data_IF_500471898025
#
_entry.id   IF_500471898025
#
_cell.length_a   1.000
_cell.length_b   1.000
_cell.length_c   1.000
_cell.angle_alpha   90.00
_cell.angle_beta   90.00
_cell.angle_gamma   90.00
#
_symmetry.space_group_name_H-M   'P 1'
#
loop_
_entity.id
_entity.type
_entity.pdbx_description
1 polymer ?
#
# COMPACT_ATOMS: atom_id res chain seq x y z
N UNK A 1 -33.48 4.49 -8.31
CA UNK A 1 -32.39 4.35 -9.12
C UNK A 1 -31.15 4.66 -8.95
N UNK A 2 -30.81 5.91 -8.78
CA UNK A 2 -29.76 7.05 -8.67
C UNK A 2 -29.27 6.10 -7.32
N UNK A 3 -29.39 6.17 -6.48
CA UNK A 3 -29.21 6.07 -4.71
C UNK A 3 -27.97 4.46 -5.19
N UNK A 4 -28.62 3.69 -5.94
CA UNK A 4 -27.95 2.57 -6.50
C UNK A 4 -26.77 2.74 -7.01
N UNK A 5 -27.22 3.18 -7.97
CA UNK A 5 -25.97 4.05 -9.30
C UNK A 5 -24.59 4.45 -8.28
N UNK A 6 -24.67 5.27 -7.60
CA UNK A 6 -23.92 5.99 -7.17
C UNK A 6 -23.00 4.89 -6.01
N UNK A 7 -23.69 3.78 -5.27
CA UNK A 7 -23.06 2.86 -4.51
C UNK A 7 -22.19 2.19 -5.44
N UNK A 8 -22.79 1.74 -6.76
CA UNK A 8 -21.82 0.68 -7.51
C UNK A 8 -20.91 1.43 -7.94
N UNK A 9 -20.85 2.77 -8.32
CA UNK A 9 -19.76 3.80 -8.73
C UNK A 9 -18.45 4.01 -7.33
N UNK A 10 -19.18 4.34 -6.14
CA UNK A 10 -18.45 4.32 -4.96
C UNK A 10 -17.50 3.04 -4.86
N UNK A 11 -18.02 1.94 -4.69
CA UNK A 11 -17.55 0.52 -4.78
C UNK A 11 -16.77 -0.03 -5.57
N UNK A 12 -16.69 0.22 -7.49
CA UNK A 12 -15.79 0.14 -8.17
C UNK A 12 -14.73 1.10 -7.91
N UNK A 13 -14.69 2.63 -7.90
CA UNK A 13 -13.69 3.27 -7.05
C UNK A 13 -12.82 2.73 -5.88
N UNK A 14 -13.14 2.66 -5.17
CA UNK A 14 -12.45 1.70 -4.00
C UNK A 14 -12.02 0.62 -4.58
N UNK A 15 -12.78 -0.10 -4.95
CA UNK A 15 -12.15 -1.57 -5.76
C UNK A 15 -10.31 -1.35 -6.37
N UNK A 16 -10.74 -0.15 -7.45
CA UNK A 16 -9.34 0.40 -8.02
C UNK A 16 -8.46 0.90 -7.29
N UNK A 17 -8.87 1.36 -6.47
CA UNK A 17 -7.98 2.26 -5.22
C UNK A 17 -7.05 1.04 -4.37
N UNK A 18 -7.75 0.17 -3.92
CA UNK A 18 -7.76 -1.14 -3.28
C UNK A 18 -6.60 -2.28 -4.46
N UNK A 19 -6.86 -2.28 -5.46
CA UNK A 19 -6.06 -2.92 -6.57
C UNK A 19 -4.68 -2.24 -6.92
N UNK A 20 -5.01 -0.88 -7.27
CA UNK A 20 -4.10 0.19 -8.02
C UNK A 20 -3.05 0.26 -6.77
N UNK A 21 -3.18 -0.18 -6.01
CA UNK A 21 -2.12 0.65 -4.85
C UNK A 21 -0.52 0.37 -5.26
N UNK A 22 -0.41 -0.86 -5.85
CA UNK A 22 0.70 -0.97 -6.72
C UNK A 22 1.46 -0.29 -7.96
N UNK A 23 0.18 0.27 -8.45
CA UNK A 23 1.03 1.62 -9.24
C UNK A 23 1.18 2.81 -8.73
N UNK A 24 2.24 2.83 -7.58
CA UNK A 24 1.59 3.92 -7.28
C UNK A 24 2.31 5.35 -8.10
N UNK A 25 2.99 5.21 -9.02
CA UNK A 25 3.73 6.06 -9.95
C UNK A 25 3.16 6.27 -11.30
N UNK A 26 2.94 4.96 -12.16
CA UNK A 26 2.83 4.96 -13.21
C UNK A 26 1.45 4.29 -13.68
N UNK A 27 0.37 4.00 -14.41
CA UNK A 27 0.55 5.44 -16.01
C UNK A 27 0.48 6.82 -15.16
N UNK A 28 1.23 7.63 -15.51
CA UNK A 28 1.17 8.97 -14.96
C UNK A 28 1.69 10.06 -16.37
N UNK A 29 1.10 11.06 -16.02
CA UNK A 29 0.41 12.14 -16.91
C UNK A 29 1.43 13.03 -15.80
N UNK A 30 2.71 14.02 -16.99
CA UNK A 30 3.32 14.79 -16.27
C UNK A 30 2.44 16.51 -16.33
N UNK A 31 2.25 17.35 -15.78
CA UNK A 31 1.72 18.15 -15.44
C UNK A 31 2.68 19.25 -15.46
N UNK A 32 3.03 20.11 -15.98
CA UNK A 32 3.61 21.10 -15.73
C UNK A 32 2.99 22.45 -15.71
N UNK A 33 3.06 22.46 -14.41
CA UNK A 33 2.41 23.05 -13.84
C UNK A 33 3.02 24.45 -12.87
N UNK A 34 3.20 25.57 -13.35
CA UNK A 34 4.22 26.68 -12.86
C UNK A 34 5.60 26.58 -12.56
N UNK A 35 5.80 26.15 -13.56
CA UNK A 35 7.52 25.42 -13.51
C UNK A 35 8.17 24.75 -12.34
N UNK A 36 6.90 23.89 -12.09
CA UNK A 36 7.38 22.73 -11.32
C UNK A 36 7.48 21.48 -11.90
N UNK A 37 8.76 21.07 -12.74
CA UNK A 37 8.94 20.32 -13.71
C UNK A 37 8.68 18.62 -13.24
N UNK A 38 8.31 18.35 -12.27
CA UNK A 38 8.42 17.42 -11.30
C UNK A 38 6.75 17.22 -10.79
N UNK A 39 5.82 17.79 -11.20
CA UNK A 39 4.52 17.48 -10.83
C UNK A 39 3.95 16.23 -11.98
N UNK A 40 3.96 14.93 -11.30
CA UNK A 40 3.34 13.75 -11.84
C UNK A 40 2.17 13.30 -11.08
N UNK A 41 0.72 13.47 -11.93
CA UNK A 41 -0.69 12.76 -11.22
C UNK A 41 -0.54 11.32 -11.91
N UNK A 42 -0.56 10.56 -11.17
CA UNK A 42 -0.94 9.38 -11.60
C UNK A 42 -2.58 9.14 -11.64
N UNK A 43 -2.48 8.09 -12.49
CA UNK A 43 -4.29 7.32 -12.24
C UNK A 43 -5.36 7.41 -10.97
N UNK A 44 -3.72 6.75 -9.99
CA UNK A 44 -4.35 6.62 -8.79
C UNK A 44 -5.03 8.18 -8.20
N UNK A 45 -4.10 8.80 -8.45
CA UNK A 45 -4.55 9.93 -7.83
C UNK A 45 -5.85 10.88 -8.13
N UNK A 46 -5.97 10.86 -9.87
CA UNK A 46 -7.73 11.17 -10.34
C UNK A 46 -8.35 9.94 -9.64
N UNK A 47 -8.18 8.87 -10.03
CA UNK A 47 -9.19 8.09 -9.07
C UNK A 47 -9.61 8.45 -7.72
N UNK A 48 -8.76 8.59 -6.94
CA UNK A 48 -8.63 8.83 -5.32
C UNK A 48 -9.51 10.43 -4.81
N UNK A 49 -9.45 11.23 -6.13
CA UNK A 49 -10.38 12.58 -6.36
C UNK A 49 -11.50 12.12 -6.20
N UNK A 50 -11.79 10.88 -7.59
CA UNK A 50 -13.02 10.98 -7.88
C UNK A 50 -13.45 10.40 -6.56
N UNK A 51 -13.05 9.30 -5.83
CA UNK A 51 -13.67 8.87 -4.73
C UNK A 51 -14.08 9.70 -3.54
N UNK A 52 -13.04 10.72 -3.69
CA UNK A 52 -13.70 11.95 -2.46
C UNK A 52 -14.89 12.67 -2.75
N UNK A 53 -14.99 12.71 -3.96
CA UNK A 53 -16.11 13.73 -4.84
C UNK A 53 -17.38 12.89 -4.51
N UNK A 54 -17.23 11.76 -4.75
CA UNK A 54 -18.81 10.98 -4.75
C UNK A 54 -18.46 10.61 -3.11
N UNK A 55 -17.12 10.51 -2.80
CA UNK A 55 -18.48 10.10 -1.01
C UNK A 55 -18.57 11.35 -0.05
N UNK A 56 -18.27 12.64 -0.88
CA UNK A 56 -19.00 14.15 -0.48
C UNK A 56 -19.60 14.01 0.94
N UNK A 57 -21.28 13.69 -0.33
CA UNK A 57 -22.52 13.37 0.53
C UNK A 57 -22.94 12.78 1.31
N UNK A 58 -21.73 11.50 1.70
CA UNK A 58 -21.80 10.55 2.91
C UNK A 58 -20.62 11.43 4.01
N UNK A 59 -20.01 12.15 3.40
CA UNK A 59 -19.14 12.31 4.79
C UNK A 59 -20.27 13.53 5.61
N UNK A 60 -20.82 14.75 4.26
CA UNK A 60 -21.53 15.39 5.34
C UNK A 60 -22.98 14.73 6.11
N UNK A 61 -23.66 14.22 5.32
CA UNK A 61 -24.32 12.92 5.96
C UNK A 61 -24.31 12.88 7.64
N UNK A 62 -22.70 12.18 7.50
CA UNK A 62 -21.89 11.58 9.00
C UNK A 62 -21.16 12.54 9.52
N UNK A 63 -21.09 13.76 8.95
CA UNK A 63 -20.18 14.75 9.93
C UNK A 63 -20.33 14.74 11.53
N UNK A 64 -21.68 14.75 11.93
CA UNK A 64 -21.71 14.66 13.43
C UNK A 64 -21.35 13.29 14.13
N UNK A 65 -21.59 12.40 13.61
CA UNK A 65 -21.48 10.80 14.29
C UNK A 65 -19.62 10.81 14.28
N UNK A 66 -18.91 11.31 12.73
CA UNK A 66 -17.49 11.60 13.02
C UNK A 66 -17.04 12.48 14.07
N UNK A 67 -17.36 13.53 14.14
CA UNK A 67 -17.20 14.92 15.31
C UNK A 67 -17.50 14.02 16.89
N UNK A 68 -18.18 12.94 17.03
CA UNK A 68 -18.72 12.17 18.20
C UNK A 68 -17.47 11.75 18.38
N UNK A 69 -16.52 11.17 17.56
CA UNK A 69 -15.59 10.22 17.48
C UNK A 69 -13.87 10.68 18.30
N UNK A 70 -13.99 10.73 19.75
CA UNK A 70 -12.59 11.41 20.15
C UNK A 70 -11.72 10.71 19.84
N UNK A 71 -11.60 9.54 19.46
CA UNK A 71 -10.11 8.99 18.70
C UNK A 71 -10.10 9.85 17.65
N UNK A 72 -11.28 9.30 16.95
CA UNK A 72 -10.64 10.35 15.14
C UNK A 72 -10.14 12.02 15.62
N UNK A 73 -11.00 12.31 16.11
CA UNK A 73 -10.74 14.01 16.19
C UNK A 73 -9.45 13.82 17.14
N UNK A 74 -9.13 13.20 18.21
CA UNK A 74 -7.52 13.46 18.77
C UNK A 74 -6.42 13.27 17.98
N UNK A 75 -7.09 12.02 17.11
CA UNK A 75 -6.17 11.47 16.11
C UNK A 75 -5.51 12.89 14.80
N UNK A 76 -6.79 13.32 14.25
CA UNK A 76 -6.65 14.23 13.23
C UNK A 76 -6.06 15.55 14.02
N UNK A 77 -5.91 16.16 15.46
CA UNK A 77 -5.41 16.97 15.98
C UNK A 77 -3.89 16.79 15.83
N UNK A 78 -3.27 15.50 16.34
CA UNK A 78 -2.20 14.75 17.00
C UNK A 78 -1.05 15.32 15.40
N UNK A 79 -1.73 14.84 14.34
CA UNK A 79 -1.44 14.79 13.02
C UNK A 79 -1.63 16.37 12.57
N UNK A 80 -2.56 17.02 12.76
CA UNK A 80 -2.37 18.15 12.77
C UNK A 80 -1.45 19.52 13.36
N UNK A 81 -1.42 18.87 14.35
CA UNK A 81 0.22 19.71 15.34
C UNK A 81 1.29 18.91 15.11
N UNK A 82 1.67 17.62 14.77
CA UNK A 82 2.77 17.27 14.31
C UNK A 82 3.29 17.76 12.63
N UNK A 83 2.37 17.74 11.96
CA UNK A 83 2.55 18.94 10.46
C UNK A 83 3.00 20.25 11.10
N UNK A 84 2.11 21.25 11.36
CA UNK A 84 2.39 22.36 11.80
C UNK A 84 3.95 22.30 12.58
N UNK A 85 4.43 22.11 13.13
CA UNK A 85 5.49 21.79 13.81
C UNK A 85 7.18 21.33 12.87
N UNK A 86 6.42 20.53 11.82
CA UNK A 86 7.15 19.80 10.74
C UNK A 86 7.57 21.19 9.95
N UNK A 87 6.96 21.97 9.96
CA UNK A 87 6.41 23.13 8.87
C UNK A 87 7.61 23.91 9.16
N UNK A 88 7.53 24.29 10.81
CA UNK A 88 8.22 25.51 11.53
C UNK A 88 9.65 24.96 11.56
N UNK A 89 9.73 24.32 11.96
CA UNK A 89 11.30 23.77 11.64
C UNK A 89 11.95 23.00 10.73
N UNK A 90 11.17 22.45 9.84
CA UNK A 90 11.77 22.48 8.69
C UNK A 90 13.09 23.47 7.95
N UNK A 91 13.87 22.67 7.44
CA UNK A 91 14.66 24.16 6.47
C UNK A 91 13.97 24.30 4.99
N UNK A 92 13.37 22.74 4.53
CA UNK A 92 12.91 23.20 3.18
C UNK A 92 11.29 23.47 2.85
N UNK A 93 10.84 24.38 4.01
CA UNK A 93 9.08 24.45 4.42
C UNK A 93 8.35 24.03 3.69
N UNK A 94 8.51 24.70 2.17
CA UNK A 94 7.63 24.60 1.16
C UNK A 94 7.34 22.54 0.92
N UNK A 95 8.49 22.38 0.38
CA UNK A 95 8.51 21.07 0.37
C UNK A 95 7.77 20.06 1.35
N UNK A 96 8.52 20.59 2.54
CA UNK A 96 7.52 19.82 3.89
C UNK A 96 6.07 19.86 4.01
N UNK A 97 5.44 21.54 3.76
CA UNK A 97 4.45 21.68 3.33
C UNK A 97 3.47 21.13 1.91
N UNK A 98 4.07 20.81 1.20
CA UNK A 98 3.47 19.84 -0.01
C UNK A 98 3.73 18.30 0.28
N UNK A 99 4.37 17.77 0.78
CA UNK A 99 4.08 16.79 1.54
C UNK A 99 3.20 16.51 2.66
N UNK A 100 3.02 17.48 3.49
CA UNK A 100 1.87 17.68 4.56
C UNK A 100 0.54 17.86 4.21
N UNK A 101 0.32 18.43 2.96
CA UNK A 101 -0.89 18.48 2.07
C UNK A 101 -0.83 16.85 1.67
N UNK A 102 -0.27 16.29 0.90
CA UNK A 102 -0.18 15.11 0.46
C UNK A 102 -0.80 13.64 1.58
N UNK A 103 -0.51 14.04 2.81
CA UNK A 103 -0.47 13.13 4.24
C UNK A 103 -1.70 13.14 4.28
N UNK A 104 -2.49 14.12 4.08
CA UNK A 104 -4.01 15.26 4.38
C UNK A 104 -4.73 14.60 3.27
N UNK A 105 -4.85 14.65 2.36
CA UNK A 105 -5.27 13.77 0.95
C UNK A 105 -5.31 12.62 1.30
N UNK A 106 -4.37 11.97 1.36
CA UNK A 106 -4.22 9.93 1.60
C UNK A 106 -5.15 9.99 3.15
N UNK A 107 -5.24 10.27 4.23
CA UNK A 107 -6.12 10.99 5.01
C UNK A 107 -7.30 10.61 4.65
N UNK A 108 -7.82 11.98 3.91
CA UNK A 108 -8.79 12.40 3.38
C UNK A 108 -9.77 11.06 3.00
N UNK A 109 -8.64 10.37 1.97
CA UNK A 109 -8.88 9.03 1.25
C UNK A 109 -9.82 8.09 1.55
N UNK A 110 -9.02 7.67 2.78
CA UNK A 110 -9.01 6.77 3.60
C UNK A 110 -10.05 6.85 4.74
N UNK A 111 -10.23 7.93 4.96
CA UNK A 111 -11.51 8.08 5.77
C UNK A 111 -12.68 7.69 4.90
N UNK A 112 -12.77 8.43 3.68
CA UNK A 112 -14.18 8.15 2.29
C UNK A 112 -13.93 6.81 2.44
N UNK A 113 -12.79 6.19 2.23
CA UNK A 113 -12.54 4.63 1.64
C UNK A 113 -13.58 3.93 3.07
N UNK A 114 -13.29 4.11 4.14
CA UNK A 114 -13.73 3.33 5.50
C UNK A 114 -15.45 3.64 5.55
N UNK A 115 -15.67 5.10 5.09
CA UNK A 115 -17.00 5.30 5.07
C UNK A 115 -17.93 4.23 4.18
N UNK A 116 -17.38 4.90 2.82
CA UNK A 116 -17.95 3.62 1.88
C UNK A 116 -17.56 2.22 2.58
N UNK A 117 -16.49 2.04 2.96
CA UNK A 117 -16.68 0.13 3.50
C UNK A 117 -17.79 0.02 4.29
N UNK A 118 -18.27 0.80 5.22
CA UNK A 118 -18.79 1.09 6.52
C UNK A 118 -20.64 0.57 5.73
N UNK A 119 -20.80 0.97 5.02
CA UNK A 119 -22.20 1.30 4.29
C UNK A 119 -22.26 -0.04 3.19
N UNK A 120 -21.23 -0.58 2.69
CA UNK A 120 -21.36 -1.85 1.92
C UNK A 120 -21.74 -3.10 2.25
N UNK A 121 -22.72 -3.96 1.77
CA UNK A 121 -23.10 -5.16 1.97
C UNK A 121 -22.22 -6.11 2.01
N UNK A 122 -22.69 -7.07 2.97
CA UNK A 122 -21.60 -8.49 3.09
C UNK A 122 -20.69 -8.85 2.49
N UNK A 123 -21.18 -9.32 1.03
CA UNK A 123 -21.25 -9.70 -0.24
C UNK A 123 -20.08 -8.90 -1.17
N UNK A 124 -20.28 -7.53 -0.87
CA UNK A 124 -19.53 -6.43 -1.52
C UNK A 124 -17.77 -6.29 -0.54
N UNK A 125 -18.33 -6.24 0.34
CA UNK A 125 -17.14 -6.34 1.31
C UNK A 125 -16.46 -7.18 1.34
N UNK A 126 -16.63 -8.40 0.99
CA UNK A 126 -16.05 -9.96 0.91
C UNK A 126 -15.22 -9.88 -0.92
N UNK A 127 -16.25 -9.14 -2.22
CA UNK A 127 -15.83 -8.65 -3.28
C UNK A 127 -14.54 -7.77 -2.48
N UNK A 128 -14.06 -6.76 -2.29
CA UNK A 128 -13.28 -5.83 -1.65
C UNK A 128 -12.27 -6.48 -0.98
N UNK A 129 -12.06 -7.41 -0.26
CA UNK A 129 -11.15 -8.07 0.31
C UNK A 129 -10.66 -8.91 -0.56
N UNK A 130 -11.48 -9.64 -1.80
CA UNK A 130 -10.49 -10.61 -2.82
C UNK A 130 -10.05 -9.60 -3.70
N UNK A 131 -10.06 -8.60 -3.92
CA UNK A 131 -9.69 -7.55 -4.93
C UNK A 131 -8.14 -7.17 -4.69
N UNK A 132 -7.98 -6.86 -2.38
CA UNK A 132 -7.06 -6.57 -2.17
C UNK A 132 -6.28 -8.14 -2.28
N UNK A 133 -6.58 -9.38 -2.05
CA UNK A 133 -5.75 -10.61 -2.22
C UNK A 133 -5.45 -10.59 -3.26
N UNK A 134 -6.28 -10.53 -4.52
CA UNK A 134 -5.69 -10.72 -5.68
C UNK A 134 -4.34 -9.52 -6.23
N UNK A 135 -4.58 -8.34 -6.05
CA UNK A 135 -3.78 -6.93 -5.98
C UNK A 135 -1.89 -7.59 -5.24
N UNK A 136 -2.28 -8.24 -3.98
CA UNK A 136 -0.93 -8.70 -3.56
C UNK A 136 -0.29 -9.60 -4.08
N UNK A 137 -1.57 -10.93 -4.59
CA UNK A 137 -0.94 -11.79 -5.63
C UNK A 137 0.11 -11.49 -6.76
N UNK A 138 -0.92 -10.37 -7.43
CA UNK A 138 -0.57 -10.23 -9.00
C UNK A 138 0.60 -9.35 -8.78
N UNK A 139 0.66 -8.15 -8.08
CA UNK A 139 1.90 -7.72 -7.88
C UNK A 139 3.30 -8.87 -7.03
N UNK A 140 2.97 -9.33 -6.84
CA UNK A 140 3.76 -10.11 -5.72
C UNK A 140 4.33 -11.45 -7.28
N UNK A 141 3.56 -11.79 -8.29
CA UNK A 141 4.31 -11.98 -9.11
C UNK A 141 4.80 -11.40 -10.01
N UNK A 142 4.56 -10.15 -10.16
CA UNK A 142 5.51 -9.43 -11.02
C UNK A 142 6.52 -8.78 -10.96
N UNK A 143 6.51 -8.65 -9.10
CA UNK A 143 8.01 -8.27 -8.80
C UNK A 143 8.93 -9.55 -8.64
N UNK A 144 8.68 -11.00 -9.08
CA UNK A 144 9.44 -12.13 -9.51
C UNK A 144 10.06 -11.81 -10.84
N UNK A 145 9.09 -11.67 -11.58
CA UNK A 145 8.99 -11.60 -13.27
C UNK A 145 10.28 -10.20 -13.35
N UNK A 146 9.77 -9.02 -12.95
CA UNK A 146 11.05 -8.35 -12.96
C UNK A 146 12.09 -8.48 -12.42
N UNK A 147 12.06 -8.96 -11.19
CA UNK A 147 13.77 -9.77 -10.70
C UNK A 147 14.41 -10.57 -11.83
N UNK A 148 13.34 -11.63 -12.50
CA UNK A 148 13.87 -12.41 -13.53
C UNK A 148 14.38 -11.56 -14.53
N UNK A 149 13.81 -10.59 -15.40
CA UNK A 149 14.09 -9.94 -16.36
C UNK A 149 15.00 -8.85 -15.79
N UNK A 150 15.01 -8.78 -15.38
CA UNK A 150 16.28 -7.26 -14.49
C UNK A 150 17.37 -7.76 -14.57
N UNK A 151 17.40 -9.74 -14.18
CA UNK A 151 18.71 -10.20 -14.35
C UNK A 151 19.55 -10.59 -15.49
N UNK A 152 18.63 -11.11 -16.79
CA UNK A 152 19.00 -11.09 -17.94
C UNK A 152 18.62 -9.78 -18.74
N UNK A 153 18.03 -8.50 -18.84
CA UNK A 153 17.99 -7.23 -18.84
C UNK A 153 18.48 -6.30 -18.29
N UNK A 154 19.89 -5.91 -17.99
CA UNK A 154 19.50 -4.31 -17.25
C UNK A 154 18.67 -3.27 -17.46
N UNK A 155 18.02 -3.29 -18.82
CA UNK A 155 17.07 -1.94 -19.61
C UNK A 155 15.13 -2.96 -19.35
N UNK A 156 15.15 -3.81 -19.07
CA UNK A 156 13.62 -4.37 -19.15
C UNK A 156 12.95 -3.87 -18.42
N UNK A 157 11.39 -4.29 -18.33
CA UNK A 157 10.24 -4.04 -17.55
C UNK A 157 10.36 -3.37 -16.12
N UNK A 158 11.70 -3.17 -15.46
CA UNK A 158 11.43 -2.82 -14.55
C UNK A 158 12.04 -1.41 -13.70
N UNK A 159 12.35 -0.81 -15.32
CA UNK A 159 13.31 0.49 -15.17
C UNK A 159 12.28 1.49 -15.91
N UNK A 160 11.07 1.79 -15.45
CA UNK A 160 10.20 2.42 -15.24
C UNK A 160 10.77 4.36 -14.86
N UNK A 161 11.83 3.90 -14.36
CA UNK A 161 12.87 5.32 -13.76
C UNK A 161 14.13 5.21 -14.14
N UNK A 162 14.51 5.87 -15.31
CA UNK A 162 16.01 5.47 -15.68
C UNK A 162 16.76 6.43 -14.18
N UNK A 163 17.52 5.64 -13.54
CA UNK A 163 18.54 5.99 -11.93
C UNK A 163 17.63 5.56 -10.99
N UNK A 164 16.75 4.99 -11.38
CA UNK A 164 16.01 4.26 -9.97
C UNK A 164 16.60 2.42 -9.50
N UNK A 165 17.53 2.28 -10.04
CA UNK A 165 18.87 1.13 -9.90
C UNK A 165 19.46 1.60 -8.43
N UNK A 166 18.62 1.09 -7.18
CA UNK A 166 19.04 0.78 -6.08
C UNK A 166 19.40 -0.26 -5.93
N UNK A 167 21.18 -0.86 -6.08
CA UNK A 167 21.36 -1.94 -5.14
C UNK A 167 21.12 -1.83 -3.90
N UNK A 168 21.50 -2.99 -3.07
CA UNK A 168 22.12 -3.09 -1.92
C UNK A 168 23.05 -4.81 -1.32
N UNK A 169 24.04 -4.33 -1.22
CA UNK A 169 25.28 -5.36 -1.24
C UNK A 169 25.27 -6.11 -2.87
N UNK A 170 25.07 -5.25 -3.71
CA UNK A 170 25.26 -5.82 -5.25
C UNK A 170 23.83 -6.39 -5.50
N UNK A 171 23.08 -6.86 -4.39
CA UNK A 171 21.58 -7.19 -5.04
C UNK A 171 20.87 -5.92 -5.84
N UNK A 172 20.10 -6.43 -6.89
CA UNK A 172 19.12 -5.51 -7.59
C UNK A 172 17.39 -5.55 -6.64
N UNK A 173 17.34 -4.30 -6.37
CA UNK A 173 16.18 -4.11 -5.97
C UNK A 173 15.08 -3.67 -6.66
N UNK A 174 13.65 -4.42 -6.22
CA UNK A 174 12.42 -4.63 -7.03
C UNK A 174 11.91 -3.89 -6.47
N UNK A 175 11.28 -2.46 -7.70
CA UNK A 175 10.29 -1.42 -7.44
C UNK A 175 9.40 -1.45 -8.29
N UNK A 176 8.94 -2.10 -8.87
CA UNK A 176 7.41 -2.41 -9.88
C UNK A 176 7.69 -0.81 -10.57
N UNK A 177 6.23 -0.50 -10.25
CA UNK A 177 5.64 0.86 -11.24
C UNK A 177 6.16 2.29 -9.57
N UNK A 178 6.88 1.91 -8.70
CA UNK A 178 7.29 2.63 -7.59
C UNK A 178 8.62 3.27 -8.20
N UNK A 179 8.72 4.73 -7.49
CA UNK A 179 9.75 5.46 -7.60
C UNK A 179 10.86 4.65 -6.93
N UNK A 180 10.76 4.09 -5.52
CA UNK A 180 11.76 3.27 -4.88
C UNK A 180 11.10 2.50 -4.48
N UNK A 181 11.51 1.43 -3.89
CA UNK A 181 11.11 -0.21 -3.38
C UNK A 181 10.84 -0.15 -1.81
N UNK A 182 11.38 1.29 -1.31
CA UNK A 182 10.31 1.23 -0.23
C UNK A 182 8.90 1.71 -0.17
N UNK A 183 8.73 2.62 -1.81
CA UNK A 183 7.41 2.65 -1.89
C UNK A 183 6.16 1.31 -2.46
N UNK A 184 6.79 1.24 -2.98
CA UNK A 184 6.51 -0.20 -3.29
C UNK A 184 5.79 -1.86 -1.87
N UNK A 185 7.28 -1.70 -1.73
CA UNK A 185 7.01 -2.33 0.21
C UNK A 185 5.44 -1.75 0.61
N UNK A 186 5.36 -0.66 0.83
CA UNK A 186 4.41 0.03 1.70
C UNK A 186 2.83 -0.44 1.45
N UNK A 187 2.88 -0.42 -0.34
CA UNK A 187 1.68 -0.42 -1.60
C UNK A 187 1.37 -1.97 -1.00
N UNK A 188 1.98 -2.76 -0.58
CA UNK A 188 1.84 -3.80 -0.19
C UNK A 188 1.32 -4.27 0.84
N UNK A 189 1.59 -3.70 2.23
CA UNK A 189 1.55 -3.78 3.29
C UNK A 189 -0.24 -3.92 3.41
N UNK A 190 -1.26 -3.33 2.96
CA UNK A 190 -2.68 -3.77 2.80
C UNK A 190 -2.81 -4.87 2.59
N UNK A 191 -2.20 -5.26 1.39
CA UNK A 191 -2.34 -6.83 0.97
C UNK A 191 -2.11 -7.97 1.95
N UNK A 192 -0.51 -7.69 2.69
CA UNK A 192 0.04 -8.54 2.95
C UNK A 192 -0.77 -9.09 4.62
N UNK A 193 -1.47 -7.49 4.94
CA UNK A 193 -2.21 -7.79 6.21
C UNK A 193 -3.71 -8.39 6.21
N UNK A 194 -4.36 -7.67 4.74
CA UNK A 194 -5.50 -8.82 4.53
C UNK A 194 -5.22 -10.02 4.12
N UNK A 195 -4.15 -10.58 3.68
CA UNK A 195 -4.30 -12.01 3.27
C UNK A 195 -3.84 -12.52 4.82
N UNK A 196 -3.03 -11.77 5.98
CA UNK A 196 -2.97 -12.41 7.00
C UNK A 196 -4.26 -12.34 8.46
N UNK A 197 -5.24 -11.81 7.78
CA UNK A 197 -6.17 -12.06 8.53
C UNK A 197 -7.36 -12.78 8.42
N UNK A 198 -7.22 -12.78 6.43
CA UNK A 198 -8.00 -13.77 6.20
C UNK A 198 -7.52 -15.62 5.84
N UNK A 199 -8.45 -16.55 7.08
CA UNK A 199 -7.43 -17.23 7.61
C UNK A 199 -7.93 -18.62 6.70
N UNK A 200 -9.01 -18.97 6.13
CA UNK A 200 -9.77 -20.04 5.65
C UNK A 200 -9.23 -20.07 3.86
N UNK A 201 -9.46 -19.02 3.37
CA UNK A 201 -8.86 -18.56 1.76
C UNK A 201 -7.27 -19.20 1.23
N UNK A 202 -7.95 -20.10 0.35
CA UNK A 202 -6.11 -20.36 -0.35
C UNK A 202 -5.82 -19.05 -0.82
N UNK A 203 -6.96 -18.54 -1.65
CA UNK A 203 -6.17 -17.07 -2.29
C UNK A 203 -5.40 -16.33 -1.10
N UNK A 204 -5.98 -16.03 0.01
CA UNK A 204 -4.94 -15.73 0.62
C UNK A 204 -3.70 -15.72 1.52
N UNK A 205 -3.34 -17.41 1.30
CA UNK A 205 -2.12 -18.42 1.50
C UNK A 205 -1.29 -17.75 0.45
N UNK A 206 -2.00 -18.00 -0.46
CA UNK A 206 -1.03 -17.87 -1.99
C UNK A 206 -0.62 -15.65 -2.10
N UNK A 207 -1.76 -15.44 -1.98
CA UNK A 207 -1.56 -13.77 -1.79
C UNK A 207 -0.60 -13.41 -0.49
N UNK A 208 -0.27 -13.84 0.73
CA UNK A 208 0.63 -13.78 1.77
C UNK A 208 1.92 -14.25 1.15
N UNK A 209 1.95 -15.12 0.68
CA UNK A 209 3.61 -16.04 0.06
C UNK A 209 3.53 -15.02 -0.55
N UNK A 210 3.41 -14.60 -1.83
CA UNK A 210 3.65 -13.99 -2.89
C UNK A 210 4.19 -12.41 -2.17
N UNK A 211 3.43 -11.91 -1.96
CA UNK A 211 3.65 -10.53 -1.24
C UNK A 211 4.74 -10.53 -0.07
N UNK A 212 4.54 -11.77 0.50
CA UNK A 212 6.24 -11.37 1.16
C UNK A 212 7.32 -11.78 0.90
N UNK A 213 7.54 -12.39 -0.56
CA UNK A 213 8.41 -12.65 -1.11
C UNK A 213 8.85 -11.47 -2.17
N UNK A 214 7.64 -10.33 -2.62
CA UNK A 214 7.61 -9.35 -3.51
C UNK A 214 8.55 -8.06 -2.16
N UNK A 215 7.50 -8.08 -0.87
CA UNK A 215 8.49 -7.15 -0.25
C UNK A 215 9.79 -7.71 0.67
N UNK A 216 10.46 -8.99 0.63
CA UNK A 216 11.67 -9.01 0.59
C UNK A 216 12.57 -8.80 -0.67
N UNK A 217 11.98 -8.83 -1.89
CA UNK A 217 12.55 -8.39 -3.20
C UNK A 217 12.58 -6.90 -3.05
N UNK A 218 12.34 -6.24 -2.31
CA UNK A 218 12.47 -4.90 -1.87
C UNK A 218 13.76 -4.16 -1.49
N UNK A 219 14.09 -5.21 -0.59
CA UNK A 219 15.03 -5.07 0.52
C UNK A 219 15.00 -3.69 1.10
N UNK A 220 13.22 -2.87 1.82
CA UNK A 220 13.06 -2.15 2.06
C UNK A 220 13.10 -2.82 3.71
N UNK A 221 14.14 -1.79 4.41
CA UNK A 221 13.76 -1.93 6.09
C UNK A 221 12.50 -1.25 6.35
N UNK A 222 11.90 -0.41 5.90
CA UNK A 222 10.81 0.09 6.47
C UNK A 222 9.58 -0.77 6.42
N UNK A 223 9.76 -1.59 5.03
CA UNK A 223 8.63 -2.77 4.49
C UNK A 223 8.70 -3.83 6.00
N UNK A 224 10.35 -4.15 6.04
CA UNK A 224 10.48 -5.48 6.86
C UNK A 224 10.01 -4.54 8.77
N UNK A 225 10.08 -3.45 9.25
CA UNK A 225 10.31 -2.84 10.43
C UNK A 225 8.79 -2.53 10.16
N UNK A 226 8.07 -2.28 9.64
CA UNK A 226 6.24 -2.37 9.64
C UNK A 226 5.90 -3.60 10.29
N UNK A 227 6.03 -4.97 9.83
CA UNK A 227 5.55 -5.85 9.50
C UNK A 227 5.80 -6.44 10.70
N UNK A 228 7.14 -6.30 11.15
CA UNK A 228 7.50 -6.57 12.50
C UNK A 228 6.79 -5.87 13.65
N UNK A 229 6.96 -4.85 13.31
CA UNK A 229 5.68 -3.89 14.80
C UNK A 229 4.81 -4.58 14.64
N UNK A 230 3.99 -4.38 13.28
CA UNK A 230 2.25 -4.74 13.30
C UNK A 230 2.30 -6.19 13.68
N UNK A 231 3.10 -7.21 13.80
CA UNK A 231 2.81 -8.90 14.16
C UNK A 231 3.25 -8.57 15.58
N UNK A 232 4.04 -7.95 16.34
CA UNK A 232 4.58 -7.90 17.83
C UNK A 232 3.06 -7.19 18.32
N UNK A 233 2.37 -6.02 17.97
CA UNK A 233 1.51 -5.34 18.09
C UNK A 233 0.32 -6.06 18.22
N UNK A 234 0.07 -7.25 16.91
CA UNK A 234 -0.72 -7.84 17.39
C UNK A 234 -0.62 -9.52 18.32
N UNK A 235 0.74 -9.36 18.55
CA UNK A 235 0.45 -10.43 19.51
C UNK A 235 0.54 -10.20 21.01
N UNK A 236 0.72 -8.50 21.02
CA UNK A 236 0.83 -7.95 22.75
C UNK A 236 -0.93 -7.79 22.92
N UNK A 237 -1.08 -7.07 21.51
CA UNK A 237 -3.25 -7.11 21.97
C UNK A 237 -3.52 -8.59 22.12
N UNK A 238 -3.18 -9.69 21.65
CA UNK A 238 -4.24 -10.52 21.88
C UNK A 238 -4.14 -11.47 22.71
N UNK A 239 -2.55 -10.97 23.55
CA UNK A 239 -2.00 -11.54 24.93
C UNK A 239 -2.55 -10.61 26.40
N UNK A 240 -2.41 -9.36 25.84
CA UNK A 240 -3.36 -8.35 26.92
C UNK A 240 -5.05 -8.26 26.54
N UNK A 241 -5.64 -9.09 26.07
CA UNK A 241 -7.34 -9.26 25.62
C UNK A 241 -7.52 -10.58 25.53
N UNK A 242 -6.40 -11.47 25.87
CA UNK A 242 -6.46 -12.70 25.65
C UNK A 242 -7.42 -13.11 24.54
N UNK A 243 -7.19 -12.62 23.97
CA UNK A 243 -7.54 -13.03 21.84
C UNK A 243 -6.77 -14.29 21.92
N UNK A 244 -7.55 -15.51 20.89
CA UNK A 244 -6.45 -16.89 20.32
C UNK A 244 -5.77 -15.95 19.45
N UNK A 245 -4.23 -16.21 19.48
CA UNK A 245 -3.56 -16.07 18.15
C UNK A 245 -3.09 -17.15 17.29
N UNK A 246 -3.86 -18.04 17.44
CA UNK A 246 -3.86 -19.01 16.61
C UNK A 246 -3.69 -18.80 15.38
N UNK A 247 -4.51 -17.74 14.69
CA UNK A 247 -4.55 -17.07 13.37
C UNK A 247 -3.37 -16.85 12.76
N UNK A 248 -2.62 -16.45 13.51
CA UNK A 248 -0.62 -15.74 12.88
C UNK A 248 -0.26 -16.64 13.24
N UNK A 249 -0.16 -17.81 14.40
CA UNK A 249 0.84 -18.72 14.29
C UNK A 249 0.84 -19.68 12.94
N UNK A 250 -0.41 -20.19 12.95
CA UNK A 250 -0.79 -21.11 11.50
C UNK A 250 -0.64 -20.19 9.95
N UNK A 251 0.06 -18.61 10.53
CA UNK A 251 0.58 -18.15 8.92
C UNK A 251 1.95 -17.80 9.16
N UNK A 252 2.79 -18.02 10.02
CA UNK A 252 3.73 -17.95 10.14
C UNK A 252 4.74 -18.49 9.18
N UNK A 253 4.27 -19.90 9.06
CA UNK A 253 5.39 -20.56 8.09
C UNK A 253 5.33 -20.07 6.86
N UNK A 254 3.94 -19.79 6.54
CA UNK A 254 3.51 -19.15 5.29
C UNK A 254 4.80 -17.77 5.00
N UNK A 255 5.09 -17.07 5.87
CA UNK A 255 5.47 -16.13 6.12
C UNK A 255 7.12 -16.05 6.40
N UNK A 256 7.30 -17.07 6.31
CA UNK A 256 9.18 -17.49 6.81
C UNK A 256 9.29 -18.49 5.75
N UNK A 257 8.49 -18.86 4.55
CA UNK A 257 8.82 -19.62 3.58
C UNK A 257 8.89 -18.30 2.47
N UNK A 258 7.81 -17.57 2.72
CA UNK A 258 7.77 -16.24 1.40
C UNK A 258 9.91 -15.66 1.71
N UNK A 259 9.61 -15.34 2.82
CA UNK A 259 11.40 -14.68 3.25
C UNK A 259 12.02 -15.56 2.49
N UNK A 260 12.02 -16.81 3.01
CA UNK A 260 13.29 -17.58 2.07
C UNK A 260 13.10 -18.13 1.22
N UNK A 261 12.27 -17.82 0.10
CA UNK A 261 12.44 -17.72 -1.07
C UNK A 261 12.61 -16.37 -1.70
N UNK A 262 12.39 -15.34 -1.02
CA UNK A 262 12.63 -14.24 -1.93
C UNK A 262 14.18 -13.97 -2.13
N UNK A 263 14.57 -14.32 -0.55
CA UNK A 263 15.51 -14.46 -0.34
C UNK A 263 16.99 -15.45 -1.03
N UNK A 264 16.18 -16.47 -1.13
CA UNK A 264 16.95 -17.76 -2.39
C UNK A 264 16.65 -16.66 -3.69
N UNK A 265 15.92 -16.34 -4.11
CA UNK A 265 15.83 -15.51 -5.41
C UNK A 265 17.14 -14.70 -6.27
N UNK A 266 17.09 -13.71 -4.65
CA UNK A 266 18.36 -13.08 -4.76
C UNK A 266 19.60 -13.48 -4.76
N UNK A 267 20.08 -14.22 -3.86
CA UNK A 267 21.05 -15.08 -4.15
C UNK A 267 21.44 -15.90 -5.70
N UNK A 268 20.44 -16.21 -5.78
CA UNK A 268 20.29 -16.95 -7.48
C UNK A 268 20.77 -15.73 -8.46
N UNK A 269 19.89 -15.00 -8.67
CA UNK A 269 20.41 -13.55 -9.71
C UNK A 269 21.64 -13.11 -9.43
N UNK A 270 22.20 -13.15 -8.38
CA UNK A 270 23.74 -12.62 -8.34
C UNK A 270 24.98 -13.25 -8.99
N UNK A 271 24.42 -15.08 -9.11
CA UNK A 271 25.68 -15.83 -9.69
C UNK A 271 25.62 -15.45 -11.12
N UNK A 272 24.79 -14.67 -11.87
CA UNK A 272 24.46 -14.58 -13.12
C UNK A 272 25.54 -13.33 -13.74
N UNK A 273 25.67 -12.02 -13.03
CA UNK A 273 26.54 -11.26 -13.17
C UNK A 273 27.51 -11.03 -13.52
N UNK A 274 28.28 -12.27 -13.25
CA UNK A 274 29.73 -12.13 -12.93
C UNK A 274 30.98 -13.38 -14.52
N UNK A 275 29.88 -13.10 -15.02
CA UNK A 275 30.19 -14.29 -16.27
C UNK A 275 30.21 -12.86 -18.12
#
# INVERSE_FOLDING_TARGET
MAKKYINDVRFWLLAIIIFGGGFALHPSVGLSILDFPSLRVGLYQIVAVSLLLFSLPLLLKKRQELLKNRWLIGGFLAIFIAITVGIFFAEARLRTALYSLSLLFLLAVGLSAGLIYSELSKSKKRKLINVGLWSGLVFGILAIIQLTVATFEPTGLGTLCAGCKADVFGFPRINLFAAEPQFFANSLLPAFFLALFQSKSRLAKFSLFFTTIAISLTFSRGGFLSIFIAITALFIIAFVKRIDASFIRKKLPIIFAGLLFGFALLFSSDRKSVV
#
